data_IF_543967006721
#
_entry.id   IF_543967006721
#
_cell.length_a   1.000
_cell.length_b   1.000
_cell.length_c   1.000
_cell.angle_alpha   90.00
_cell.angle_beta   90.00
_cell.angle_gamma   90.00
#
_symmetry.space_group_name_H-M   'P 1'
#
loop_
_entity.id
_entity.type
_entity.pdbx_description
1 polymer ?
#
# COMPACT_ATOMS: atom_id res chain seq x y z
N UNK A 1 37.83 -32.34 33.96
CA UNK A 1 36.63 -32.11 34.51
C UNK A 1 36.82 -30.19 33.62
N UNK A 2 37.51 -29.78 33.85
CA UNK A 2 37.85 -28.17 34.16
C UNK A 2 37.36 -27.52 32.30
N UNK A 3 37.97 -28.23 31.67
CA UNK A 3 37.86 -27.79 30.30
C UNK A 3 36.65 -27.36 29.48
N UNK A 4 35.55 -28.31 29.65
CA UNK A 4 34.24 -27.98 29.03
C UNK A 4 33.53 -27.13 29.96
N UNK A 5 33.54 -26.94 31.07
CA UNK A 5 33.27 -25.88 31.96
C UNK A 5 33.33 -24.46 31.12
N UNK A 6 35.05 -24.22 31.27
CA UNK A 6 35.42 -23.29 30.16
C UNK A 6 35.00 -22.78 29.01
N UNK A 7 34.54 -23.75 28.20
CA UNK A 7 34.25 -23.76 27.16
C UNK A 7 32.76 -23.67 27.15
N UNK A 8 31.60 -24.18 27.71
CA UNK A 8 30.05 -23.52 27.91
C UNK A 8 30.37 -22.12 28.50
N UNK A 9 31.28 -21.91 29.17
CA UNK A 9 31.06 -20.32 30.17
C UNK A 9 31.84 -19.42 29.16
N UNK A 10 32.08 -19.97 27.91
CA UNK A 10 32.85 -18.70 27.13
C UNK A 10 31.42 -18.63 26.18
N UNK A 11 31.19 -19.38 25.47
CA UNK A 11 30.28 -19.67 24.58
C UNK A 11 28.60 -18.95 24.86
N UNK A 12 28.49 -19.11 26.66
CA UNK A 12 27.07 -17.93 26.74
C UNK A 12 28.12 -16.96 26.91
N UNK A 13 29.03 -16.19 27.56
CA UNK A 13 29.46 -15.07 27.80
C UNK A 13 29.38 -14.37 26.03
N UNK A 14 29.34 -15.37 25.03
CA UNK A 14 29.46 -14.60 24.14
C UNK A 14 28.39 -14.68 23.41
N UNK A 15 27.35 -15.51 23.81
CA UNK A 15 25.86 -15.33 23.46
C UNK A 15 25.32 -13.75 24.10
N UNK A 16 25.57 -14.07 25.66
CA UNK A 16 24.92 -12.76 26.34
C UNK A 16 25.73 -11.25 25.31
N UNK A 17 26.82 -11.08 25.07
CA UNK A 17 27.19 -10.03 24.60
C UNK A 17 26.68 -9.49 22.57
N UNK A 18 26.40 -10.79 22.47
CA UNK A 18 25.67 -10.94 21.13
C UNK A 18 23.97 -10.14 21.20
N UNK A 19 23.44 -10.87 22.20
CA UNK A 19 22.19 -10.72 22.50
C UNK A 19 22.21 -8.99 22.99
N UNK A 20 22.78 -8.73 23.99
CA UNK A 20 22.99 -7.38 24.40
C UNK A 20 23.55 -6.27 23.23
N UNK A 21 24.04 -6.55 22.23
CA UNK A 21 24.52 -5.70 21.08
C UNK A 21 23.36 -5.81 19.90
N UNK A 22 22.54 -6.91 19.75
CA UNK A 22 21.55 -6.85 19.12
C UNK A 22 20.32 -6.17 19.58
N UNK A 23 20.12 -6.15 20.67
CA UNK A 23 18.98 -5.27 22.04
C UNK A 23 19.20 -3.96 21.63
N UNK A 24 20.75 -3.15 21.75
CA UNK A 24 21.31 -2.16 21.27
C UNK A 24 21.12 -1.75 19.96
N UNK A 25 21.37 -2.34 19.01
CA UNK A 25 21.39 -1.94 17.41
C UNK A 25 20.03 -1.65 17.43
N UNK A 26 18.96 -2.56 17.91
CA UNK A 26 17.19 -2.60 17.41
C UNK A 26 16.82 -1.62 18.04
N UNK A 27 17.28 -0.67 19.92
CA UNK A 27 16.90 0.19 20.18
C UNK A 27 17.44 1.36 19.63
N UNK A 28 18.50 0.96 19.12
CA UNK A 28 18.83 2.81 18.33
C UNK A 28 18.00 3.26 17.01
N UNK A 29 18.10 2.37 15.97
CA UNK A 29 17.00 2.25 14.93
C UNK A 29 15.22 2.32 15.63
N UNK A 30 14.68 1.78 16.85
CA UNK A 30 13.70 2.00 17.34
C UNK A 30 13.40 3.85 17.47
N UNK A 31 14.53 4.53 18.34
CA UNK A 31 14.76 5.61 18.72
C UNK A 31 14.06 6.75 17.31
N UNK A 32 15.33 6.78 16.79
CA UNK A 32 14.91 6.96 15.12
C UNK A 32 13.55 7.12 14.28
N UNK A 33 12.75 6.34 14.39
CA UNK A 33 11.42 5.93 14.12
C UNK A 33 10.57 7.00 14.68
N UNK A 34 10.83 7.01 16.61
CA UNK A 34 9.59 7.32 16.81
C UNK A 34 10.08 8.97 17.21
N UNK A 35 10.78 9.33 16.80
CA UNK A 35 11.41 10.85 16.26
C UNK A 35 10.64 11.26 15.44
N UNK A 36 10.95 10.55 14.15
CA UNK A 36 10.43 10.94 12.92
C UNK A 36 8.66 10.60 12.70
N UNK A 37 8.36 10.04 13.58
CA UNK A 37 6.59 9.56 13.61
C UNK A 37 6.06 10.84 14.00
N UNK A 38 6.93 11.48 15.45
CA UNK A 38 6.57 12.52 16.22
C UNK A 38 6.27 14.00 15.10
N UNK A 39 7.36 14.03 14.29
CA UNK A 39 7.76 15.33 13.72
C UNK A 39 6.72 14.75 12.12
N UNK A 40 6.08 13.68 11.81
CA UNK A 40 5.75 13.79 10.95
C UNK A 40 3.58 13.86 11.54
N UNK A 41 3.56 13.62 12.45
CA UNK A 41 2.13 14.08 13.30
C UNK A 41 1.96 15.75 12.97
N UNK A 42 3.33 15.96 13.62
CA UNK A 42 3.44 18.11 13.60
C UNK A 42 3.25 18.56 12.00
N UNK A 43 4.00 17.93 11.35
CA UNK A 43 3.87 18.90 9.81
C UNK A 43 3.06 18.01 8.99
N UNK A 44 1.78 16.94 8.89
CA UNK A 44 0.81 16.48 8.02
C UNK A 44 -0.25 16.20 8.28
N UNK A 45 -1.31 17.60 8.29
CA UNK A 45 -2.39 17.42 8.30
C UNK A 45 -3.11 16.56 7.94
N UNK A 46 -3.68 15.24 8.96
CA UNK A 46 -3.58 13.90 8.66
C UNK A 46 -5.18 13.67 7.32
N UNK A 47 -4.53 13.68 6.19
CA UNK A 47 -5.67 12.94 5.20
C UNK A 47 -5.44 11.36 5.73
N UNK A 48 -6.83 11.06 6.23
CA UNK A 48 -7.10 9.85 6.72
C UNK A 48 -6.74 8.46 6.25
N UNK A 49 -5.72 8.20 6.67
CA UNK A 49 -5.23 6.65 6.22
C UNK A 49 -6.50 5.76 6.89
N UNK A 50 -6.59 5.20 5.25
CA UNK A 50 -7.52 4.34 5.40
C UNK A 50 -7.48 2.95 6.03
N UNK A 51 -7.81 2.81 7.15
CA UNK A 51 -7.57 1.44 7.96
C UNK A 51 -7.81 0.47 7.54
N UNK A 52 -7.38 -0.35 6.65
CA UNK A 52 -7.79 -1.73 5.42
C UNK A 52 -7.35 -2.65 6.57
N UNK A 53 -8.41 -3.30 7.20
CA UNK A 53 -8.04 -4.54 8.29
C UNK A 53 -6.68 -5.10 7.50
N UNK A 54 -6.11 -5.10 8.01
CA UNK A 54 -5.17 -6.54 7.06
C UNK A 54 -5.61 -7.55 7.85
N UNK A 55 -6.05 -8.41 6.84
CA UNK A 55 -6.50 -9.96 6.03
C UNK A 55 -5.70 -10.67 7.41
N UNK A 56 -6.20 -11.38 8.14
CA UNK A 56 -5.52 -12.42 9.32
C UNK A 56 -4.78 -13.21 8.69
N UNK A 57 -5.27 -13.78 7.49
CA UNK A 57 -4.29 -14.65 6.13
C UNK A 57 -2.60 -13.95 5.99
N UNK A 58 -2.66 -13.09 5.96
CA UNK A 58 -1.13 -12.17 5.03
C UNK A 58 -0.27 -11.74 6.30
N UNK A 59 -1.25 -12.19 7.60
CA UNK A 59 -0.17 -11.75 9.07
C UNK A 59 0.31 -13.27 9.41
N UNK A 60 -0.80 -14.48 9.01
CA UNK A 60 -0.19 -15.90 9.31
C UNK A 60 0.71 -16.53 7.70
N UNK A 61 0.94 -15.84 6.66
CA UNK A 61 1.55 -16.06 5.68
C UNK A 61 3.40 -15.49 6.17
N UNK A 62 3.21 -14.70 6.63
CA UNK A 62 4.26 -13.55 6.99
C UNK A 62 5.17 -14.52 8.16
N UNK A 63 4.37 -14.88 8.70
CA UNK A 63 4.82 -16.13 10.18
C UNK A 63 5.35 -17.12 9.91
N UNK A 64 4.73 -17.86 8.60
CA UNK A 64 5.09 -19.22 8.34
C UNK A 64 6.12 -19.96 8.09
N UNK A 65 7.08 -18.79 7.52
CA UNK A 65 8.96 -18.89 6.97
C UNK A 65 9.34 -18.89 8.66
N UNK A 66 8.98 -17.69 9.21
CA UNK A 66 9.66 -17.91 10.69
C UNK A 66 9.58 -19.11 11.51
N UNK A 67 8.75 -19.35 11.13
CA UNK A 67 8.55 -20.31 12.45
C UNK A 67 8.85 -21.92 11.61
N UNK A 68 9.30 -21.84 10.36
CA UNK A 68 9.87 -22.99 9.45
C UNK A 68 11.51 -22.79 9.81
N UNK A 69 11.80 -22.04 9.29
CA UNK A 69 13.35 -21.46 9.73
C UNK A 69 13.63 -21.98 11.59
N UNK A 70 12.89 -21.75 12.42
CA UNK A 70 12.93 -21.69 13.93
C UNK A 70 12.53 -23.40 14.25
N UNK A 71 11.98 -23.87 13.46
CA UNK A 71 11.64 -25.55 13.90
C UNK A 71 12.75 -26.14 13.18
N UNK A 72 13.38 -25.95 11.72
CA UNK A 72 14.63 -26.43 10.69
C UNK A 72 15.76 -26.34 11.96
N UNK A 73 15.80 -25.34 12.31
CA UNK A 73 17.14 -24.71 13.64
C UNK A 73 16.83 -26.10 14.48
N UNK A 74 15.99 -26.23 14.99
CA UNK A 74 15.59 -27.09 16.36
C UNK A 74 15.90 -28.45 15.72
N UNK A 75 15.58 -29.04 14.52
CA UNK A 75 16.15 -30.64 14.06
C UNK A 75 17.62 -30.82 13.72
N UNK A 76 18.04 -30.19 13.23
CA UNK A 76 19.46 -30.19 12.78
C UNK A 76 20.70 -29.94 13.42
N UNK A 77 21.02 -29.48 14.71
CA UNK A 77 21.79 -29.43 15.39
C UNK A 77 21.59 -29.45 17.12
N UNK A 78 21.85 -30.52 17.76
CA UNK A 78 21.56 -30.65 19.32
C UNK A 78 22.73 -29.74 19.99
N UNK A 79 21.95 -28.55 20.66
CA UNK A 79 22.53 -27.79 21.69
C UNK A 79 22.51 -25.74 21.05
N UNK A 80 23.12 -25.36 21.70
CA UNK A 80 23.25 -23.93 21.50
C UNK A 80 23.54 -23.39 20.35
N UNK A 81 24.32 -24.31 19.34
CA UNK A 81 24.88 -24.22 18.08
C UNK A 81 23.25 -23.81 17.07
N UNK A 82 22.44 -24.41 17.13
CA UNK A 82 21.29 -24.34 15.92
C UNK A 82 20.39 -23.02 16.69
N UNK A 83 20.49 -22.51 17.64
CA UNK A 83 19.59 -21.22 18.48
C UNK A 83 20.77 -19.85 17.24
N UNK A 84 21.80 -20.69 17.53
CA UNK A 84 22.41 -19.07 17.12
C UNK A 84 22.36 -19.01 15.40
N UNK A 85 22.29 -19.96 14.53
CA UNK A 85 21.84 -20.49 13.27
C UNK A 85 20.74 -20.05 12.85
N UNK A 86 19.69 -20.41 13.65
CA UNK A 86 18.06 -20.10 13.98
C UNK A 86 18.18 -18.41 13.96
N UNK A 87 18.58 -18.07 15.18
CA UNK A 87 18.38 -16.19 15.26
C UNK A 87 18.89 -15.73 13.86
N UNK A 88 20.34 -16.57 13.66
CA UNK A 88 21.04 -15.56 12.21
C UNK A 88 20.47 -15.68 10.92
N UNK A 89 19.58 -16.81 10.94
CA UNK A 89 18.94 -16.86 9.55
C UNK A 89 17.53 -16.25 9.18
N UNK A 90 16.70 -16.11 11.07
CA UNK A 90 15.55 -15.00 10.48
C UNK A 90 16.20 -13.47 10.63
N UNK A 91 17.74 -13.10 11.00
CA UNK A 91 17.85 -11.73 11.67
C UNK A 91 18.19 -11.51 9.20
N UNK A 92 18.92 -12.63 9.06
CA UNK A 92 19.31 -12.40 7.56
C UNK A 92 17.73 -11.99 6.89
N UNK A 93 16.67 -13.21 7.11
CA UNK A 93 15.63 -13.10 6.06
C UNK A 93 14.51 -11.44 6.49
N UNK A 94 14.85 -11.05 7.80
CA UNK A 94 14.33 -9.74 8.22
C UNK A 94 14.50 -8.68 7.50
N UNK A 95 16.63 -8.99 7.18
CA UNK A 95 17.09 -7.76 6.37
C UNK A 95 16.56 -7.87 5.51
N UNK A 96 16.56 -8.99 4.72
CA UNK A 96 16.01 -9.31 3.10
C UNK A 96 14.94 -8.70 2.65
N UNK A 97 14.00 -9.10 3.69
CA UNK A 97 12.60 -8.82 3.94
C UNK A 97 12.22 -7.17 3.90
N UNK A 98 13.21 -6.38 4.45
CA UNK A 98 12.88 -4.94 5.45
C UNK A 98 13.26 -4.59 3.83
N UNK A 99 14.55 -4.60 3.59
CA UNK A 99 15.53 -4.04 2.03
C UNK A 99 14.18 -4.71 0.71
N UNK A 100 13.56 -5.25 0.95
CA UNK A 100 12.41 -5.78 -0.24
C UNK A 100 11.35 -4.74 -0.06
N UNK A 101 10.82 -4.55 1.07
CA UNK A 101 9.53 -3.83 1.66
C UNK A 101 9.79 -2.33 1.35
N UNK A 102 11.25 -1.87 1.45
CA UNK A 102 11.72 -0.38 0.98
C UNK A 102 11.30 -0.26 -0.16
N UNK A 103 11.32 -0.92 -1.53
CA UNK A 103 11.57 -1.29 -2.77
C UNK A 103 10.28 -1.11 -2.97
N UNK A 104 9.54 -2.14 -2.60
CA UNK A 104 8.29 -2.52 -2.98
C UNK A 104 6.97 -0.82 -2.32
N UNK A 105 7.11 -0.64 -0.88
CA UNK A 105 6.52 0.55 -0.43
C UNK A 105 6.82 1.75 -1.32
N UNK A 106 8.18 1.74 -2.21
CA UNK A 106 8.34 3.21 -3.01
C UNK A 106 7.85 3.15 -4.51
N UNK A 107 7.49 1.74 -4.65
CA UNK A 107 6.92 1.41 -5.62
C UNK A 107 6.14 1.90 -6.09
N UNK A 108 5.29 1.45 -5.29
CA UNK A 108 3.42 1.41 -4.92
C UNK A 108 3.55 2.83 -4.33
N UNK A 109 3.99 3.79 -3.72
CA UNK A 109 3.66 5.15 -3.92
C UNK A 109 3.81 6.27 -4.78
N UNK A 110 5.04 5.25 -5.72
CA UNK A 110 4.69 6.35 -7.25
C UNK A 110 3.68 5.46 -7.89
N UNK A 111 3.44 4.53 -8.22
CA UNK A 111 2.15 3.45 -8.95
C UNK A 111 0.78 4.69 -8.44
N UNK A 112 0.63 4.48 -6.77
CA UNK A 112 -0.35 5.57 -6.46
C UNK A 112 0.06 7.24 -6.83
N UNK A 113 0.87 7.48 -7.03
CA UNK A 113 1.05 9.08 -7.28
C UNK A 113 0.49 9.24 -8.72
N UNK A 114 1.27 8.19 -9.65
CA UNK A 114 0.63 7.52 -11.32
C UNK A 114 -0.69 8.18 -11.26
N UNK A 115 -1.21 6.72 -10.70
CA UNK A 115 -2.72 7.13 -10.69
C UNK A 115 -3.88 8.28 -10.85
N UNK A 116 -3.03 8.71 -9.43
CA UNK A 116 -3.86 10.26 -9.24
C UNK A 116 -3.34 11.38 -9.72
N UNK A 117 -2.42 11.56 -10.94
CA UNK A 117 -1.96 12.28 -12.02
C UNK A 117 -2.50 11.98 -13.05
N UNK A 118 -2.72 11.05 -13.44
CA UNK A 118 -3.51 9.88 -14.68
C UNK A 118 -4.61 10.86 -15.24
N UNK A 119 -5.75 11.29 -14.63
CA UNK A 119 -7.24 11.71 -14.95
C UNK A 119 -6.30 13.31 -15.48
N UNK A 120 -5.66 13.91 -14.63
CA UNK A 120 -5.05 15.65 -15.05
C UNK A 120 -4.10 15.88 -16.20
N UNK A 121 -3.14 14.28 -16.12
CA UNK A 121 -2.35 14.58 -17.48
C UNK A 121 -3.36 14.44 -19.01
N UNK A 122 -4.17 13.37 -19.01
CA UNK A 122 -5.17 13.18 -19.71
C UNK A 122 -6.15 14.08 -20.30
N UNK A 123 -6.38 15.22 -19.43
CA UNK A 123 -7.31 16.62 -19.45
C UNK A 123 -6.65 17.32 -19.99
N UNK A 124 -5.06 17.90 -19.40
CA UNK A 124 -4.60 18.74 -19.78
C UNK A 124 -3.89 17.99 -21.52
N UNK A 125 -3.70 17.40 -21.60
CA UNK A 125 -3.24 16.78 -23.18
C UNK A 125 -4.50 16.50 -24.33
N UNK A 126 -5.77 16.29 -23.42
CA UNK A 126 -6.79 16.55 -24.56
C UNK A 126 -7.36 18.00 -24.66
N UNK A 127 -6.89 19.05 -23.86
CA UNK A 127 -7.25 20.93 -23.94
C UNK A 127 -6.20 21.38 -25.25
N UNK A 128 -4.32 20.59 -24.72
CA UNK A 128 -3.44 20.85 -26.01
C UNK A 128 -3.86 20.15 -26.99
N UNK A 129 -4.43 19.44 -27.36
CA UNK A 129 -4.81 18.54 -28.56
C UNK A 129 -6.19 19.27 -29.35
N UNK A 130 -6.96 19.51 -28.29
CA UNK A 130 -8.25 20.04 -29.12
C UNK A 130 -8.02 21.78 -29.35
N UNK A 131 -6.64 22.48 -28.90
CA UNK A 131 -6.35 23.51 -29.12
C UNK A 131 -5.43 23.10 -30.39
N UNK A 132 -5.29 22.55 -30.74
CA UNK A 132 -4.59 21.89 -32.16
C UNK A 132 -3.01 21.51 -32.26
N UNK A 133 -2.73 21.41 -31.26
CA UNK A 133 -1.33 20.57 -30.66
C UNK A 133 -1.32 19.05 -31.04
N UNK A 134 -0.13 19.04 -31.66
CA UNK A 134 -0.16 17.52 -32.31
C UNK A 134 -0.02 16.62 -31.15
N UNK A 135 0.41 15.52 -30.96
CA UNK A 135 0.16 14.59 -30.08
C UNK A 135 1.46 14.35 -29.20
N UNK A 136 2.65 14.79 -29.81
CA UNK A 136 3.97 14.67 -29.20
C UNK A 136 4.27 15.90 -28.42
N UNK A 137 3.82 17.00 -29.21
CA UNK A 137 3.75 17.97 -28.54
C UNK A 137 3.05 18.68 -27.13
N UNK A 138 1.49 18.11 -27.45
CA UNK A 138 1.26 18.06 -25.98
C UNK A 138 1.74 17.49 -25.29
N UNK A 139 2.26 16.16 -25.25
CA UNK A 139 2.78 15.29 -24.49
C UNK A 139 3.75 15.63 -23.72
N UNK A 140 5.09 16.86 -24.88
CA UNK A 140 6.11 17.20 -24.52
C UNK A 140 5.74 18.68 -23.18
N UNK A 141 4.72 19.43 -23.55
CA UNK A 141 4.55 20.52 -22.56
C UNK A 141 3.52 19.98 -21.07
N UNK A 142 2.76 19.21 -21.77
CA UNK A 142 2.29 18.77 -20.30
C UNK A 142 3.04 18.05 -19.15
N UNK A 143 4.09 17.38 -20.13
CA UNK A 143 5.11 16.50 -19.43
C UNK A 143 6.08 17.47 -18.60
N UNK A 144 6.17 18.55 -19.09
CA UNK A 144 7.10 19.51 -18.67
C UNK A 144 6.36 20.50 -17.42
N UNK A 145 5.35 20.42 -17.90
CA UNK A 145 4.16 21.37 -17.11
C UNK A 145 4.15 19.70 -15.81
N UNK A 146 3.92 19.15 -15.81
CA UNK A 146 4.22 18.18 -14.89
C UNK A 146 4.81 17.49 -13.79
N UNK A 147 5.40 17.54 -12.77
CA UNK A 147 6.13 17.12 -12.09
C UNK A 147 5.68 15.80 -11.55
N UNK A 148 6.24 15.19 -11.53
CA UNK A 148 5.92 13.62 -10.74
C UNK A 148 5.79 11.78 -12.06
N UNK A 149 5.62 10.68 -11.94
CA UNK A 149 6.17 9.70 -12.07
C UNK A 149 5.09 10.28 -14.42
N UNK A 150 4.08 10.17 -13.95
CA UNK A 150 3.55 10.50 -15.31
C UNK A 150 3.75 11.59 -16.31
N UNK A 151 4.26 12.74 -15.84
CA UNK A 151 4.72 14.06 -16.26
C UNK A 151 6.03 14.02 -16.92
N UNK A 152 6.96 12.71 -16.30
CA UNK A 152 8.41 12.54 -16.33
C UNK A 152 8.11 11.36 -17.23
N UNK A 153 7.17 10.50 -17.64
CA UNK A 153 6.90 9.03 -18.80
C UNK A 153 6.32 10.43 -20.33
N UNK A 154 5.58 11.24 -19.51
CA UNK A 154 5.35 12.15 -21.07
C UNK A 154 5.96 13.06 -21.51
N UNK A 155 6.72 13.32 -21.28
CA UNK A 155 8.29 14.40 -21.54
C UNK A 155 9.48 13.60 -22.24
N UNK A 156 9.53 12.37 -21.66
CA UNK A 156 10.72 11.08 -21.76
C UNK A 156 10.09 10.75 -22.93
N UNK A 157 8.70 10.30 -23.60
CA UNK A 157 8.14 9.69 -24.28
C UNK A 157 8.26 10.15 -25.86
N UNK A 158 7.94 12.13 -25.52
CA UNK A 158 7.71 12.85 -26.29
C UNK A 158 9.13 13.06 -27.31
N UNK A 159 10.39 12.96 -25.72
CA UNK A 159 11.73 13.38 -26.42
C UNK A 159 12.37 12.23 -27.07
N UNK A 160 12.05 10.87 -26.80
CA UNK A 160 12.36 9.92 -27.91
C UNK A 160 12.04 9.68 -28.91
N UNK A 161 10.92 9.95 -28.93
CA UNK A 161 9.71 10.21 -30.23
C UNK A 161 10.66 11.15 -31.61
N UNK A 162 10.56 12.19 -30.93
CA UNK A 162 11.53 13.44 -31.27
C UNK A 162 12.81 12.89 -31.68
N UNK A 163 13.70 12.11 -31.02
CA UNK A 163 15.11 11.61 -31.70
C UNK A 163 14.68 10.61 -32.44
N UNK A 164 13.67 10.10 -32.76
CA UNK A 164 13.52 8.97 -34.22
C UNK A 164 13.49 7.78 -33.16
N UNK A 165 13.11 7.60 -32.08
CA UNK A 165 13.07 6.05 -31.22
C UNK A 165 11.65 5.68 -31.80
N UNK A 166 11.66 4.12 -31.63
CA UNK A 166 10.68 3.24 -32.00
C UNK A 166 9.62 3.80 -30.95
N UNK A 167 8.42 4.28 -31.76
CA UNK A 167 7.33 4.58 -30.73
C UNK A 167 6.89 4.05 -29.67
N UNK A 168 6.62 2.53 -30.20
CA UNK A 168 6.12 1.06 -28.91
C UNK A 168 7.53 1.62 -27.84
N UNK A 169 8.66 1.79 -27.86
CA UNK A 169 9.66 1.78 -27.32
C UNK A 169 9.92 3.39 -26.12
N UNK A 170 9.13 4.25 -27.27
CA UNK A 170 8.84 5.75 -26.24
C UNK A 170 8.42 5.89 -25.58
N UNK A 171 7.13 5.07 -25.84
CA UNK A 171 6.01 5.21 -24.83
C UNK A 171 5.66 3.67 -23.63
N UNK A 172 7.13 3.16 -23.78
CA UNK A 172 7.03 1.83 -22.98
C UNK A 172 7.18 2.57 -21.39
N UNK A 173 7.63 3.62 -20.72
CA UNK A 173 7.40 4.39 -19.79
C UNK A 173 6.14 4.78 -19.07
N UNK A 174 5.38 4.94 -20.32
CA UNK A 174 3.69 5.93 -19.93
C UNK A 174 3.21 4.38 -19.84
N UNK A 175 2.89 3.41 -20.50
CA UNK A 175 2.78 2.56 -20.70
C UNK A 175 2.73 1.50 -19.48
N UNK A 176 4.01 1.25 -18.31
CA UNK A 176 3.86 0.97 -17.51
C UNK A 176 3.79 1.74 -16.00
N UNK A 177 3.36 2.99 -16.02
CA UNK A 177 2.69 3.28 -15.27
C UNK A 177 0.87 2.90 -14.79
N UNK A 178 0.13 2.82 -13.70
CA UNK A 178 -1.14 1.78 -13.86
C UNK A 178 -2.03 3.04 -14.29
N UNK A 179 -2.91 2.51 -15.18
CA UNK A 179 -3.84 2.53 -15.89
C UNK A 179 -3.51 3.88 -17.06
N UNK A 180 -2.28 3.91 -17.46
CA UNK A 180 -1.92 4.66 -18.12
C UNK A 180 -1.63 3.88 -20.13
N UNK A 181 -2.18 2.61 -19.75
CA UNK A 181 -1.58 1.65 -20.66
C UNK A 181 -2.41 2.68 -22.18
N UNK A 182 -3.72 2.56 -21.81
CA UNK A 182 -4.97 3.40 -22.83
C UNK A 182 -3.69 4.46 -23.70
N UNK A 183 -3.35 5.29 -22.79
CA UNK A 183 -3.08 6.65 -23.33
C UNK A 183 -1.81 6.43 -24.45
N UNK A 184 -0.92 5.84 -23.51
CA UNK A 184 0.52 5.16 -24.19
C UNK A 184 0.32 4.84 -25.65
N UNK A 185 -0.31 3.62 -25.85
CA UNK A 185 -1.41 3.32 -27.22
C UNK A 185 -2.19 3.99 -27.86
N UNK A 186 -2.26 5.04 -27.48
CA UNK A 186 -3.42 6.28 -28.62
C UNK A 186 -2.24 7.02 -29.06
N UNK A 187 -1.14 7.77 -28.31
CA UNK A 187 -0.17 8.48 -28.68
C UNK A 187 0.98 7.61 -29.41
N UNK A 188 1.22 6.57 -29.25
CA UNK A 188 1.89 5.52 -30.30
C UNK A 188 1.07 5.46 -31.59
N UNK A 189 -0.22 5.37 -32.16
CA UNK A 189 -1.28 5.33 -32.89
C UNK A 189 -0.90 6.62 -33.88
N UNK A 190 -1.33 7.63 -32.60
CA UNK A 190 -1.10 8.64 -33.30
C UNK A 190 0.01 9.48 -33.86
N UNK A 191 1.12 8.67 -33.33
CA UNK A 191 2.65 9.17 -33.68
C UNK A 191 2.47 8.66 -34.94
N UNK A 192 2.24 7.20 -35.33
CA UNK A 192 2.96 6.16 -36.70
C UNK A 192 1.21 6.99 -37.32
N UNK A 193 0.07 7.25 -37.15
CA UNK A 193 -1.29 7.52 -38.24
C UNK A 193 -1.45 8.93 -38.23
N UNK A 194 -0.80 10.03 -37.66
CA UNK A 194 -1.10 11.12 -38.26
C UNK A 194 -2.52 11.82 -37.78
N UNK A 195 -3.38 10.39 -37.85
CA UNK A 195 -4.57 10.89 -37.35
C UNK A 195 -4.98 11.34 -36.21
N UNK A 196 -6.45 12.47 -36.36
CA UNK A 196 -6.95 13.60 -35.30
C UNK A 196 -7.06 12.53 -34.02
N UNK A 197 -6.53 12.98 -33.01
CA UNK A 197 -6.23 12.51 -31.88
C UNK A 197 -7.52 13.22 -30.97
N UNK A 198 -7.75 14.31 -31.52
CA UNK A 198 -8.47 15.11 -30.47
C UNK A 198 -9.85 14.38 -29.45
N UNK A 199 -10.25 13.43 -30.65
CA UNK A 199 -11.36 13.13 -30.00
C UNK A 199 -11.28 11.64 -29.37
N UNK A 200 -10.62 11.29 -29.25
CA UNK A 200 -10.54 9.13 -28.72
C UNK A 200 -9.58 10.19 -27.58
N UNK A 201 -8.65 11.30 -27.36
CA UNK A 201 -8.30 11.55 -26.05
C UNK A 201 -9.07 12.58 -24.96
N UNK A 202 -10.31 12.85 -25.75
CA UNK A 202 -10.96 13.66 -25.48
C UNK A 202 -11.86 12.57 -24.35
N UNK A 203 -12.23 11.06 -25.02
CA UNK A 203 -13.07 10.70 -24.50
C UNK A 203 -11.79 9.51 -23.26
N UNK A 204 -10.83 9.14 -23.26
CA UNK A 204 -10.54 8.69 -22.51
C UNK A 204 -10.01 9.40 -21.33
N UNK A 205 -9.82 11.03 -21.36
CA UNK A 205 -9.67 11.74 -20.38
C UNK A 205 -11.23 11.70 -19.62
N UNK A 206 -12.46 11.91 -20.64
CA UNK A 206 -14.03 11.71 -19.61
C UNK A 206 -13.90 10.57 -18.74
N UNK A 207 -13.52 9.14 -19.46
CA UNK A 207 -13.45 8.34 -18.93
C UNK A 207 -12.44 8.41 -17.57
N UNK A 208 -11.32 8.59 -17.97
CA UNK A 208 -10.48 9.17 -16.62
C UNK A 208 -10.83 9.76 -15.34
N UNK A 209 -11.81 10.97 -15.99
CA UNK A 209 -12.42 11.83 -14.92
C UNK A 209 -13.50 10.97 -14.20
N UNK A 210 -14.74 10.51 -14.89
CA UNK A 210 -15.66 9.33 -14.31
C UNK A 210 -15.11 8.29 -13.54
N UNK A 211 -14.16 7.52 -13.74
CA UNK A 211 -13.62 6.94 -12.78
C UNK A 211 -12.92 7.62 -11.48
N UNK A 212 -12.37 8.59 -11.64
CA UNK A 212 -11.82 9.57 -10.46
C UNK A 212 -12.81 9.63 -9.65
N UNK A 213 -14.32 9.90 -10.20
CA UNK A 213 -15.14 10.29 -9.79
C UNK A 213 -15.96 9.21 -8.48
N UNK A 214 -16.11 7.98 -9.45
CA UNK A 214 -16.46 6.44 -8.70
C UNK A 214 -15.69 6.12 -7.64
N UNK A 215 -14.34 6.12 -8.06
CA UNK A 215 -13.28 6.12 -7.01
C UNK A 215 -13.62 7.19 -5.67
N UNK A 216 -14.02 7.95 -5.99
CA UNK A 216 -14.20 9.21 -4.80
C UNK A 216 -15.21 8.82 -3.71
N UNK A 217 -16.70 8.80 -4.87
CA UNK A 217 -17.88 8.55 -3.62
C UNK A 217 -17.71 7.05 -3.20
N UNK A 218 -17.12 6.32 -3.95
CA UNK A 218 -16.66 4.58 -3.32
C UNK A 218 -15.81 4.91 -2.00
N UNK A 219 -15.04 5.64 -1.77
CA UNK A 219 -14.51 6.11 -0.51
C UNK A 219 -15.11 6.96 0.63
N UNK A 220 -16.08 8.21 0.34
CA UNK A 220 -16.98 8.36 0.72
C UNK A 220 -17.60 7.50 1.31
N UNK A 221 -18.73 6.84 0.53
CA UNK A 221 -19.33 5.66 1.44
C UNK A 221 -19.23 5.08 2.14
N UNK A 222 -17.70 4.49 2.00
CA UNK A 222 -17.03 3.57 3.36
C UNK A 222 -16.92 4.27 4.25
N UNK A 223 -15.79 5.86 4.17
CA UNK A 223 -16.17 6.23 5.53
C UNK A 223 -17.27 6.72 6.40
N UNK A 224 -18.34 6.85 5.58
CA UNK A 224 -19.67 6.89 6.17
C UNK A 224 -19.96 5.75 6.74
N UNK A 225 -19.37 4.45 6.28
CA UNK A 225 -19.81 3.10 6.99
C UNK A 225 -18.78 3.04 8.07
N UNK A 226 -18.22 2.93 8.34
CA UNK A 226 -16.96 3.24 9.19
C UNK A 226 -17.07 4.39 10.35
N UNK A 227 -18.00 5.14 10.31
CA UNK A 227 -18.42 6.41 11.14
C UNK A 227 -19.72 5.97 11.74
N UNK A 228 -20.48 5.84 11.14
CA UNK A 228 -21.83 4.94 11.71
C UNK A 228 -21.49 3.88 12.52
N UNK A 229 -20.57 2.69 11.81
CA UNK A 229 -20.95 1.37 12.44
C UNK A 229 -20.34 1.27 14.02
N UNK A 230 -19.40 1.63 14.56
CA UNK A 230 -19.29 1.89 16.26
C UNK A 230 -20.43 2.89 16.90
N UNK A 231 -21.30 3.47 16.13
CA UNK A 231 -22.09 4.28 16.73
C UNK A 231 -23.55 3.53 16.90
N UNK A 232 -24.12 2.90 16.24
CA UNK A 232 -24.96 1.78 15.62
C UNK A 232 -24.67 0.24 16.35
N UNK A 233 -23.64 0.29 16.80
CA UNK A 233 -22.56 -0.99 17.54
C UNK A 233 -23.10 -0.65 19.10
N UNK A 234 -22.82 0.60 19.49
CA UNK A 234 -23.13 0.90 20.69
C UNK A 234 -24.60 1.37 21.12
N UNK A 235 -25.58 1.44 19.87
CA UNK A 235 -26.60 1.45 20.17
C UNK A 235 -27.91 0.57 20.56
N UNK A 236 -27.11 -0.99 19.60
CA UNK A 236 -27.97 -1.61 19.48
C UNK A 236 -28.06 -2.68 21.23
N UNK A 237 -26.72 -2.52 21.87
CA UNK A 237 -26.90 -2.96 23.35
C UNK A 237 -27.95 -2.21 24.29
N UNK A 238 -27.83 -0.91 24.15
CA UNK A 238 -29.12 -0.13 24.56
C UNK A 238 -29.93 -0.46 24.41
N UNK A 239 -30.69 -0.49 23.12
CA UNK A 239 -32.11 -0.74 22.33
C UNK A 239 -32.53 -2.28 22.68
N UNK A 240 -31.81 -3.03 23.19
CA UNK A 240 -32.20 -4.36 23.79
C UNK A 240 -32.26 -4.50 25.11
N UNK A 241 -31.53 -3.61 26.27
CA UNK A 241 -32.25 -3.25 27.44
C UNK A 241 -33.04 -2.55 27.92
N UNK A 242 -33.00 -1.27 26.93
CA UNK A 242 -34.64 -0.36 27.23
C UNK A 242 -35.68 -0.84 26.51
N UNK A 243 -35.53 -1.23 25.14
CA UNK A 243 -36.55 -1.50 24.27
C UNK A 243 -37.07 -2.45 24.57
N UNK A 244 -36.71 -3.91 23.96
CA UNK A 244 -37.19 -5.21 23.75
C UNK A 244 -37.06 -5.31 24.97
N UNK A 245 -36.36 -5.99 26.08
CA UNK A 245 -36.57 -6.69 26.84
C UNK A 245 -37.57 -6.29 28.18
N UNK A 246 -38.05 -5.30 28.63
CA UNK A 246 -39.28 -4.82 29.17
C UNK A 246 -40.51 -5.27 28.39
N UNK A 247 -40.82 -5.48 27.04
CA UNK A 247 -41.60 -5.60 26.06
C UNK A 247 -41.91 -7.22 26.48
N UNK A 248 -40.67 -8.01 25.95
CA UNK A 248 -40.59 -9.72 26.47
C UNK A 248 -41.05 -9.91 27.82
N UNK A 249 -40.32 -9.03 29.00
CA UNK A 249 -41.31 -9.66 29.93
C UNK A 249 -42.41 -9.15 30.79
N UNK A 250 -42.83 -8.35 29.95
CA UNK A 250 -44.08 -7.81 29.94
C UNK A 250 -45.61 -8.53 29.33
N UNK A 251 -45.03 -9.37 28.20
CA UNK A 251 -45.62 -10.41 27.42
C UNK A 251 -45.80 -11.81 27.98
N UNK A 252 -43.89 -11.85 28.21
CA UNK A 252 -44.60 -14.00 28.93
C UNK A 252 -45.29 -13.85 30.56
N UNK A 253 -45.19 -12.61 31.04
CA UNK A 253 -45.72 -12.47 31.97
C UNK A 253 -47.40 -12.84 31.61
N UNK A 254 -47.94 -12.10 30.82
CA UNK A 254 -49.44 -12.07 30.74
C UNK A 254 -49.86 -13.33 29.91
N UNK A 255 -48.51 -14.00 29.60
CA UNK A 255 -49.03 -15.61 28.83
C UNK A 255 -49.14 -16.47 30.10
N UNK A 256 -48.50 -16.33 30.96
CA UNK A 256 -47.89 -17.32 32.06
C UNK A 256 -48.92 -16.69 33.41
N UNK A 257 -49.13 -15.43 33.46
CA UNK A 257 -50.16 -15.12 34.29
C UNK A 257 -51.66 -15.07 33.88
N UNK A 258 -52.23 -15.62 32.68
CA UNK A 258 -52.93 -16.49 32.24
C UNK A 258 -53.24 -17.36 32.20
N UNK A 259 -52.71 -18.39 33.11
CA UNK A 259 -52.55 -19.81 33.26
C UNK A 259 -53.09 -19.75 34.96
N UNK A 260 -54.16 -19.29 35.04
CA UNK A 260 -55.31 -20.01 35.98
C UNK A 260 -55.73 -19.93 37.58
N UNK A 261 -56.46 -19.72 38.43
CA UNK A 261 -57.89 -20.55 38.25
C UNK A 261 -58.83 -18.94 38.02
#
# INVERSE_FOLDING_TARGET
MSTEVVHRLGVAMGIVVALGWVVRLLDTVRRRRRVRQRLAEVLVRPARTEISRPRAREVLRRWLPEVAVVCAGLTVGGGGVGLVLGLAGVAVLWWWRRRQQATDSMSEAEARAAARQLPLAADLLAACIAAGAGPVIAAQAVGEALDGPVGKALARGAAEVRLGGEPSDAWRMLASAPGADALARLLERADVSGLPAAVPVARIAADARADWARAGTARARRAAVLVAAPVGLCFLPAFIAVGIVPVVIGLAGGVLGGGGP
#
